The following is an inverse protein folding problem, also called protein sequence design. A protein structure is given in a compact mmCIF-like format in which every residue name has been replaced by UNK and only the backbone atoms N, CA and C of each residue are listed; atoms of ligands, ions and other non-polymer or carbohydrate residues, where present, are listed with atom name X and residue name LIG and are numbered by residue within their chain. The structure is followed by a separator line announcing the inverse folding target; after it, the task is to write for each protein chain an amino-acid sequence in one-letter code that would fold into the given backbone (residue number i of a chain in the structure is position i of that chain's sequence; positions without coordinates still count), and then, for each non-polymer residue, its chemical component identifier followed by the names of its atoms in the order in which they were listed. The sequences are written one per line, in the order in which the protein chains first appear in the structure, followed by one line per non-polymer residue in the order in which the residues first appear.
data_IF_450184377806
#
_entry.id   IF_450184377806
#
_cell.length_a   1.000
_cell.length_b   1.000
_cell.length_c   1.000
_cell.angle_alpha   90.00
_cell.angle_beta   90.00
_cell.angle_gamma   90.00
#
_symmetry.space_group_name_H-M   'P 1'
#
loop_
_entity.id
_entity.type
_entity.pdbx_description
1 polymer ?
#
# COMPACT_ATOMS: atom_id res chain seq x y z
N UNK A 1 7.59 -3.46 26.97
CA UNK A 1 8.26 -2.88 26.01
C UNK A 1 7.14 -1.55 25.81
N UNK A 2 7.21 0.10 26.22
CA UNK A 2 6.64 0.93 26.59
C UNK A 2 6.13 1.66 24.88
N UNK A 3 7.31 1.19 24.45
CA UNK A 3 7.34 1.76 22.92
C UNK A 3 8.22 0.83 21.67
N UNK A 4 7.52 0.61 20.66
CA UNK A 4 7.85 0.55 19.98
C UNK A 4 8.82 1.05 18.58
N UNK A 5 9.84 1.53 18.90
CA UNK A 5 11.02 2.28 18.35
C UNK A 5 11.42 1.15 17.26
N UNK A 6 11.25 1.73 16.06
CA UNK A 6 11.69 0.34 15.01
C UNK A 6 11.63 -0.85 14.77
N UNK A 7 10.73 -1.44 14.04
CA UNK A 7 11.15 -2.63 13.78
C UNK A 7 11.74 -2.75 12.97
N UNK A 8 13.05 -3.30 13.18
CA UNK A 8 13.45 -3.71 11.76
C UNK A 8 13.03 -5.13 10.78
N UNK A 9 12.88 -4.45 9.98
CA UNK A 9 12.08 -5.58 9.34
C UNK A 9 12.51 -7.11 8.82
N UNK A 10 11.82 -8.02 9.81
CA UNK A 10 12.78 -9.51 9.70
C UNK A 10 12.27 -9.85 8.25
N UNK A 11 13.00 -11.14 7.82
CA UNK A 11 12.74 -11.65 6.58
C UNK A 11 11.86 -12.62 6.88
N UNK A 12 12.14 -13.04 8.35
CA UNK A 12 11.92 -14.69 8.63
C UNK A 12 11.15 -14.31 10.37
N UNK A 13 10.21 -13.46 10.28
CA UNK A 13 9.28 -13.21 11.38
C UNK A 13 8.31 -14.38 11.15
N UNK A 14 8.23 -15.67 11.45
CA UNK A 14 6.90 -16.12 11.15
C UNK A 14 6.24 -16.32 12.82
N UNK A 15 6.53 -15.76 13.92
CA UNK A 15 5.19 -15.56 15.03
C UNK A 15 5.68 -14.48 15.52
N UNK A 16 4.72 -14.34 16.39
CA UNK A 16 4.30 -13.34 17.16
C UNK A 16 3.80 -13.60 18.74
N UNK A 17 4.44 -13.29 19.92
CA UNK A 17 3.89 -13.67 21.04
C UNK A 17 4.34 -12.52 21.61
N UNK A 18 3.19 -12.49 22.33
CA UNK A 18 3.01 -11.46 23.31
C UNK A 18 2.75 -11.96 24.85
N UNK A 19 2.85 -11.91 26.17
CA UNK A 19 2.79 -12.19 27.54
C UNK A 19 1.15 -11.43 27.64
N UNK A 20 0.42 -12.32 28.73
CA UNK A 20 -0.58 -12.20 28.56
C UNK A 20 -1.00 -11.05 29.49
N UNK A 21 0.43 -10.67 30.36
CA UNK A 21 -0.09 -9.32 31.13
C UNK A 21 0.36 -7.86 30.06
N UNK A 22 0.34 -8.21 28.97
CA UNK A 22 1.02 -7.21 28.11
C UNK A 22 -0.06 -6.57 27.75
N UNK A 23 -0.17 -5.04 28.52
CA UNK A 23 -1.10 -3.71 28.25
C UNK A 23 -1.05 -2.66 27.32
N UNK A 24 -0.50 -2.86 26.37
CA UNK A 24 0.02 -2.07 25.04
C UNK A 24 -0.12 -3.21 23.81
N UNK A 25 0.11 -4.23 23.54
CA UNK A 25 0.15 -4.39 22.30
C UNK A 25 -1.58 -6.33 22.29
N UNK A 26 -1.74 -6.07 21.31
CA UNK A 26 -2.86 -7.56 21.39
C UNK A 26 -2.36 -8.18 19.91
N UNK A 27 -2.21 -9.56 20.02
CA UNK A 27 -1.77 -10.36 18.96
C UNK A 27 -3.29 -11.29 18.54
N UNK A 28 -3.48 -10.99 17.46
CA UNK A 28 -4.89 -11.94 16.34
C UNK A 28 -4.68 -12.60 15.23
N UNK A 29 -4.66 -14.03 15.09
CA UNK A 29 -4.27 -14.64 13.83
C UNK A 29 -2.77 -14.36 13.50
N UNK A 30 -2.23 -14.20 14.66
CA UNK A 30 -0.03 -14.11 14.34
C UNK A 30 0.07 -12.61 14.11
N UNK A 31 -1.12 -11.38 13.80
CA UNK A 31 -0.72 -10.40 13.23
C UNK A 31 -0.63 -9.66 14.51
N UNK A 32 -0.06 -8.76 14.91
CA UNK A 32 0.66 -7.44 16.18
C UNK A 32 -0.54 -6.67 16.08
N UNK A 33 -1.01 -5.82 16.98
CA UNK A 33 -2.23 -4.45 16.68
C UNK A 33 -1.46 -3.50 18.42
N UNK A 34 -2.15 -2.68 18.31
CA UNK A 34 -2.31 -1.59 19.46
C UNK A 34 -3.23 -2.48 20.26
N UNK A 35 -3.41 -2.07 21.72
CA UNK A 35 -4.36 -2.69 22.16
C UNK A 35 -5.84 -1.99 21.97
N UNK A 36 -6.02 -1.20 21.88
CA UNK A 36 -6.90 -0.52 21.18
C UNK A 36 -7.67 -0.52 19.75
N UNK A 37 -7.07 -1.71 19.10
CA UNK A 37 -6.68 -2.13 17.66
C UNK A 37 -7.13 -0.77 16.96
N UNK A 38 -6.73 -0.03 17.00
CA UNK A 38 -5.97 1.04 16.16
C UNK A 38 -5.41 0.98 14.79
N UNK A 39 -4.26 0.40 15.60
CA UNK A 39 -2.96 0.24 14.63
C UNK A 39 -2.70 -1.05 14.36
N UNK A 40 -2.64 -1.56 13.48
CA UNK A 40 -1.93 -2.70 12.41
C UNK A 40 -0.41 -2.32 12.86
N UNK A 41 0.73 -3.15 13.42
CA UNK A 41 2.10 -3.04 13.51
C UNK A 41 2.49 -3.84 12.94
N UNK A 42 2.60 -5.60 12.52
CA UNK A 42 2.96 -6.27 11.91
C UNK A 42 2.44 -7.50 12.10
N UNK A 43 2.19 -8.01 10.74
CA UNK A 43 1.78 -9.23 10.00
C UNK A 43 3.04 -10.40 9.80
N UNK A 44 2.84 -11.73 10.56
CA UNK A 44 4.08 -12.17 10.24
C UNK A 44 4.56 -13.04 8.36
N UNK A 45 5.31 -13.28 8.37
CA UNK A 45 5.97 -13.77 6.86
C UNK A 45 4.50 -14.80 6.76
N UNK A 46 4.95 -15.50 7.31
CA UNK A 46 4.36 -17.15 7.29
C UNK A 46 2.97 -17.12 6.78
N UNK A 47 1.87 -15.44 7.48
CA UNK A 47 0.35 -15.82 6.88
C UNK A 47 0.10 -16.80 6.20
N UNK A 48 -0.81 -17.44 6.09
CA UNK A 48 -1.43 -18.34 5.31
C UNK A 48 -2.45 -18.16 4.06
N UNK A 49 -3.21 -17.11 4.46
CA UNK A 49 -4.39 -17.27 3.36
C UNK A 49 -3.99 -15.87 2.51
N UNK A 50 -4.52 -15.81 1.03
CA UNK A 50 -4.18 -14.66 0.29
C UNK A 50 -5.14 -13.77 0.50
N UNK A 51 -5.90 -13.85 1.31
CA UNK A 51 -6.60 -12.70 1.37
C UNK A 51 -6.94 -12.02 3.07
N UNK A 52 -5.98 -10.94 3.38
CA UNK A 52 -6.01 -10.58 4.77
C UNK A 52 -6.80 -9.39 4.78
N UNK A 53 -7.40 -9.90 5.42
CA UNK A 53 -9.04 -8.78 6.43
C UNK A 53 -8.73 -7.38 7.36
N UNK A 54 -8.04 -6.69 6.87
CA UNK A 54 -8.02 -5.45 7.83
C UNK A 54 -9.32 -5.61 8.74
N UNK A 55 -9.08 -5.80 10.51
CA UNK A 55 -9.83 -5.56 10.78
C UNK A 55 -10.83 -3.88 10.81
N UNK A 56 -12.47 -4.58 11.01
CA UNK A 56 -13.07 -3.11 11.44
C UNK A 56 -12.19 -2.15 12.57
N UNK A 57 -12.71 -0.98 12.80
CA UNK A 57 -11.63 -0.26 13.89
C UNK A 57 -9.85 -0.22 13.72
N UNK A 58 -9.55 -0.93 12.87
CA UNK A 58 -8.48 -0.13 12.54
C UNK A 58 -8.10 0.77 11.51
N UNK A 59 -7.26 2.15 12.03
CA UNK A 59 -7.16 3.32 11.50
C UNK A 59 -5.99 3.67 10.98
N UNK A 60 -4.71 2.78 11.20
CA UNK A 60 -3.54 2.83 10.69
C UNK A 60 -2.81 1.76 10.13
N UNK A 61 -2.09 1.64 9.42
CA UNK A 61 -1.10 0.51 8.54
C UNK A 61 -0.35 1.03 9.09
N UNK A 62 1.05 0.10 10.16
CA UNK A 62 2.42 0.74 10.45
C UNK A 62 3.45 0.72 9.56
N UNK A 63 4.55 1.11 9.56
CA UNK A 63 5.76 1.14 8.59
C UNK A 63 6.01 -0.16 8.72
N UNK A 64 6.41 -0.74 7.64
CA UNK A 64 6.83 -2.44 7.69
C UNK A 64 5.90 -3.38 7.92
N UNK A 65 4.65 -3.09 8.14
CA UNK A 65 3.50 -4.17 8.86
C UNK A 65 3.52 -5.24 8.17
N UNK A 66 3.10 -5.51 6.79
CA UNK A 66 3.45 -6.53 5.83
C UNK A 66 4.92 -6.97 5.06
N UNK A 67 5.64 -6.43 5.80
CA UNK A 67 7.00 -6.12 5.15
C UNK A 67 7.20 -8.15 4.81
N UNK A 68 7.65 -8.86 3.48
CA UNK A 68 7.83 -9.55 3.19
C UNK A 68 6.47 -10.95 2.97
N UNK A 69 5.46 -10.35 3.24
CA UNK A 69 3.82 -10.87 3.79
C UNK A 69 3.55 -11.73 1.69
N UNK A 70 4.17 -12.74 1.63
CA UNK A 70 4.43 -12.90 0.15
C UNK A 70 2.84 -13.92 -0.52
N UNK A 71 2.41 -14.57 0.54
CA UNK A 71 1.20 -14.92 0.36
C UNK A 71 -0.36 -14.30 0.16
N UNK A 72 0.15 -13.23 1.35
CA UNK A 72 -0.95 -12.21 1.12
C UNK A 72 -1.28 -11.80 -0.90
N UNK A 73 -2.38 -12.09 -1.13
CA UNK A 73 -2.21 -11.21 -2.48
C UNK A 73 -3.66 -9.99 -2.45
N UNK A 74 -4.23 -10.27 -2.29
CA UNK A 74 -5.50 -9.40 -1.69
C UNK A 74 -5.74 -8.62 -0.19
N UNK A 75 -6.26 -7.14 -0.31
CA UNK A 75 -6.89 -6.84 0.81
C UNK A 75 -8.30 -6.32 1.11
N UNK A 76 -8.64 -7.00 2.24
CA UNK A 76 -10.07 -6.49 2.43
C UNK A 76 -9.62 -5.21 3.45
N UNK A 77 -11.10 -3.76 3.10
CA UNK A 77 -10.36 -2.66 3.71
C UNK A 77 -11.38 -2.08 4.37
N UNK A 78 -11.10 -2.37 5.91
CA UNK A 78 -12.31 -1.22 6.64
C UNK A 78 -12.45 -0.07 6.43
N UNK A 79 -13.72 0.47 6.78
CA UNK A 79 -14.11 1.85 6.24
C UNK A 79 -13.41 3.34 7.06
N UNK A 80 -12.46 2.81 7.94
CA UNK A 80 -12.20 3.32 9.31
C UNK A 80 -10.72 3.59 9.32
N UNK A 81 -10.11 2.75 8.11
CA UNK A 81 -8.78 3.18 7.28
C UNK A 81 -8.35 4.58 7.26
N UNK A 82 -7.17 5.28 7.87
CA UNK A 82 -6.76 6.58 7.71
C UNK A 82 -5.13 6.11 6.89
N UNK A 83 -4.41 5.35 7.43
CA UNK A 83 -2.48 5.29 6.61
C UNK A 83 -2.32 3.94 6.67
N UNK A 84 -1.65 4.16 5.27
CA UNK A 84 -0.34 3.19 4.97
C UNK A 84 0.70 3.84 5.51
N UNK A 85 1.48 3.25 6.23
CA UNK A 85 2.84 3.47 6.67
C UNK A 85 4.16 3.68 5.69
N UNK A 86 5.15 3.67 6.21
CA UNK A 86 6.63 3.93 4.97
C UNK A 86 6.84 2.19 4.76
N UNK A 87 7.02 1.61 3.33
CA UNK A 87 7.56 0.77 3.12
C UNK A 87 6.64 -0.74 3.74
N UNK A 88 5.54 -0.45 4.03
CA UNK A 88 3.78 -1.36 4.32
C UNK A 88 3.80 -2.08 3.45
N UNK A 89 4.29 -2.27 2.14
CA UNK A 89 4.03 -3.38 1.17
C UNK A 89 5.66 -4.04 0.74
N UNK A 90 6.71 -3.83 1.07
CA UNK A 90 7.86 -3.91 0.63
C UNK A 90 8.10 -5.80 0.95
N UNK A 91 8.60 -6.40 -0.54
CA UNK A 91 8.92 -7.09 -0.50
C UNK A 91 7.51 -8.10 -0.87
N UNK A 92 6.26 -7.73 -1.01
CA UNK A 92 4.75 -8.55 -1.19
C UNK A 92 4.77 -8.24 -2.83
N UNK A 93 3.93 -9.68 -3.41
CA UNK A 93 3.85 -9.49 -4.52
C UNK A 93 2.03 -10.13 -4.47
N UNK A 94 1.54 -8.50 -4.57
CA UNK A 94 0.48 -8.43 -4.69
C UNK A 94 -0.44 -8.31 -6.12
N UNK A 95 -1.79 -9.33 -6.32
CA UNK A 95 -2.49 -9.02 -7.52
C UNK A 95 -3.12 -8.21 -7.59
N UNK A 96 -4.11 -7.38 -6.32
CA UNK A 96 -4.42 -6.24 -6.22
C UNK A 96 -4.31 -5.13 -5.51
N UNK A 97 -3.85 -4.30 -5.55
CA UNK A 97 -4.08 -2.79 -4.23
C UNK A 97 -5.06 -1.53 -4.68
N UNK A 98 -5.62 -1.28 -3.79
CA UNK A 98 -6.97 -0.22 -4.10
C UNK A 98 -6.32 1.12 -2.82
N UNK A 99 -6.47 2.35 -4.00
CA UNK A 99 -5.93 3.50 -3.25
C UNK A 99 -7.41 4.01 -2.90
N UNK A 100 -7.58 5.10 -2.24
CA UNK A 100 -8.81 6.06 -1.42
C UNK A 100 -8.46 7.17 -1.39
N UNK A 101 -8.94 8.42 -1.17
CA UNK A 101 -8.77 8.91 -1.82
C UNK A 101 -8.80 9.68 0.14
N UNK A 102 -9.53 9.41 0.77
CA UNK A 102 -9.71 9.09 2.31
C UNK A 102 -8.17 8.40 3.05
N UNK A 103 -7.28 7.81 2.24
CA UNK A 103 -7.05 7.55 3.23
C UNK A 103 -4.98 8.21 2.73
N UNK A 104 -4.56 8.01 3.54
CA UNK A 104 -2.80 8.75 3.54
C UNK A 104 -1.74 7.96 3.11
N UNK A 105 -1.27 7.75 2.08
CA UNK A 105 -0.10 6.52 1.62
C UNK A 105 1.29 7.55 1.81
N UNK A 106 2.77 6.86 2.56
CA UNK A 106 3.57 7.15 2.54
C UNK A 106 3.92 5.76 1.41
N UNK A 107 5.49 6.45 1.19
CA UNK A 107 6.22 5.40 0.08
C UNK A 107 5.81 3.92 0.47
N UNK A 108 4.93 3.30 -0.26
CA UNK A 108 4.41 1.88 0.21
C UNK A 108 5.33 0.54 0.04
N UNK A 109 6.34 0.57 -0.66
CA UNK A 109 7.00 -0.31 -0.88
C UNK A 109 8.68 -0.17 -1.88
N UNK A 110 9.59 -1.36 -1.47
CA UNK A 110 10.11 -1.58 -2.82
C UNK A 110 10.37 -2.99 -3.00
N UNK A 111 10.84 -3.94 -3.59
CA UNK A 111 11.10 -5.30 -4.29
C UNK A 111 9.78 -4.91 -4.23
N UNK A 112 8.87 -4.99 -4.80
CA UNK A 112 7.43 -6.00 -4.57
C UNK A 112 6.89 -5.18 -6.13
N UNK A 113 6.04 -6.37 -6.38
CA UNK A 113 5.22 -6.37 -7.57
C UNK A 113 3.26 -6.36 -7.21
N UNK A 114 2.85 -5.55 -7.86
CA UNK A 114 1.54 -5.32 -7.93
C UNK A 114 1.30 -5.31 -9.19
N UNK A 115 0.33 -6.74 -9.23
CA UNK A 115 -0.42 -6.83 -10.85
C UNK A 115 -1.40 -5.50 -10.97
N UNK A 116 -2.38 -5.34 -10.45
CA UNK A 116 -3.34 -4.04 -10.61
C UNK A 116 -3.36 -3.23 -9.71
N UNK A 117 -3.07 -1.67 -9.93
CA UNK A 117 -3.67 -0.81 -8.92
C UNK A 117 -4.80 0.00 -9.22
N UNK A 118 -5.54 -0.02 -8.79
CA UNK A 118 -6.89 0.59 -8.85
C UNK A 118 -7.31 1.73 -7.85
N UNK A 119 -7.03 2.92 -8.82
CA UNK A 119 -7.62 4.31 -8.01
C UNK A 119 -8.77 4.75 -7.85
N UNK A 120 -9.43 4.82 -6.47
CA UNK A 120 -10.78 5.58 -6.46
C UNK A 120 -10.79 6.36 -7.29
N UNK A 121 -12.22 6.87 -7.35
CA UNK A 121 -12.41 8.89 -7.77
C UNK A 121 -12.50 9.29 -6.46
N UNK A 122 -11.89 11.03 -6.92
CA UNK A 122 -12.14 11.62 -5.99
C UNK A 122 -10.57 12.14 -5.18
N UNK A 123 -9.87 12.16 -5.88
CA UNK A 123 -8.32 12.34 -5.84
C UNK A 123 -8.50 13.47 -6.72
N UNK A 124 -8.08 14.62 -6.02
CA UNK A 124 -7.49 15.85 -6.53
C UNK A 124 -6.58 16.24 -7.30
N UNK A 125 -5.56 15.73 -6.10
CA UNK A 125 -4.04 15.40 -6.47
C UNK A 125 -3.35 13.96 -6.14
N UNK A 126 -2.67 13.77 -6.69
CA UNK A 126 -2.36 12.37 -6.53
C UNK A 126 -0.59 11.81 -6.75
N UNK A 127 -0.03 11.47 -5.37
CA UNK A 127 1.50 11.80 -5.60
C UNK A 127 1.31 10.00 -5.78
N UNK A 128 2.01 10.07 -7.22
CA UNK A 128 2.36 8.83 -8.30
C UNK A 128 3.49 8.28 -7.71
N UNK A 129 4.58 8.94 -6.37
CA UNK A 129 5.77 8.41 -5.93
C UNK A 129 5.44 6.93 -4.80
N UNK A 130 4.27 7.17 -4.23
CA UNK A 130 4.04 6.08 -3.45
C UNK A 130 4.33 4.72 -3.95
N UNK A 131 3.97 4.79 -5.19
CA UNK A 131 3.95 3.33 -6.53
C UNK A 131 5.43 3.11 -6.68
N UNK A 132 6.61 3.74 -6.13
CA UNK A 132 7.76 4.44 -6.26
C UNK A 132 8.68 4.97 -7.49
N UNK A 133 9.28 5.70 -7.38
CA UNK A 133 10.05 6.94 -8.11
C UNK A 133 10.80 5.81 -9.24
N UNK A 134 11.22 7.23 -10.08
CA UNK A 134 12.22 6.29 -11.62
C UNK A 134 13.08 6.02 -11.43
N UNK A 135 13.85 5.00 -11.92
CA UNK A 135 15.43 5.25 -11.97
C UNK A 135 15.91 4.07 -11.34
N UNK A 136 15.15 3.50 -10.00
CA UNK A 136 15.97 2.12 -9.01
C UNK A 136 15.48 0.86 -9.38
N UNK A 137 16.07 -0.20 -9.43
CA UNK A 137 15.59 -1.47 -9.65
C UNK A 137 14.91 -2.13 -8.16
N UNK A 138 14.75 -1.06 -7.18
CA UNK A 138 13.90 -1.18 -6.23
C UNK A 138 12.87 -0.51 -6.16
N UNK A 139 12.16 -0.29 -7.38
CA UNK A 139 10.76 0.09 -7.51
C UNK A 139 9.85 -0.71 -7.23
N UNK A 140 8.50 -0.55 -6.92
CA UNK A 140 7.61 -1.52 -7.10
C UNK A 140 7.39 -1.59 -8.75
N UNK A 141 6.99 -2.85 -9.32
CA UNK A 141 6.66 -2.77 -10.49
C UNK A 141 4.92 -2.80 -10.57
N UNK A 142 4.66 -2.28 -11.55
CA UNK A 142 2.81 -2.28 -11.61
C UNK A 142 2.46 -3.01 -13.16
N UNK A 143 1.89 -3.39 -13.71
CA UNK A 143 1.12 -4.37 -14.36
C UNK A 143 0.03 -3.19 -15.23
N UNK A 144 -1.07 -3.03 -13.98
CA UNK A 144 -2.14 -2.39 -14.85
C UNK A 144 -2.64 -1.40 -13.98
N UNK A 145 -2.65 -0.21 -13.69
CA UNK A 145 -3.63 1.12 -13.36
C UNK A 145 -4.96 1.30 -13.62
N UNK A 146 -5.35 1.36 -12.84
CA UNK A 146 -7.29 1.23 -13.46
C UNK A 146 -7.37 2.78 -12.30
N UNK A 147 -8.01 3.79 -13.35
CA UNK A 147 -8.29 4.81 -13.00
C UNK A 147 -9.66 5.27 -13.11
N UNK A 148 -10.29 5.89 -11.62
CA UNK A 148 -12.00 5.77 -11.73
C UNK A 148 -12.51 7.62 -11.75
N UNK A 149 -11.84 8.35 -12.02
CA UNK A 149 -11.72 9.84 -12.14
C UNK A 149 -12.08 10.14 -13.54
N UNK A 150 -13.15 10.74 -13.51
CA UNK A 150 -12.60 11.60 -15.03
C UNK A 150 -11.83 11.97 -15.37
N UNK A 151 -11.56 13.09 -14.38
CA UNK A 151 -10.44 14.10 -14.62
C UNK A 151 -9.77 13.66 -14.04
N UNK A 152 -8.22 13.79 -14.65
CA UNK A 152 -7.02 13.77 -14.37
C UNK A 152 -6.65 14.07 -12.91
N UNK A 153 -6.56 13.14 -11.99
CA UNK A 153 -5.54 13.99 -10.46
C UNK A 153 -4.69 14.88 -10.98
N UNK A 154 -4.19 15.99 -10.65
CA UNK A 154 -3.10 16.64 -10.79
C UNK A 154 -1.59 15.58 -10.07
N UNK A 155 -1.12 15.68 -10.85
CA UNK A 155 0.48 15.15 -10.36
C UNK A 155 1.63 16.18 -9.72
N UNK A 156 1.85 16.57 -8.58
CA UNK A 156 1.97 18.42 -8.61
C UNK A 156 3.45 18.61 -9.22
N UNK A 157 4.40 17.58 -9.28
CA UNK A 157 5.63 17.88 -10.21
C UNK A 157 6.50 16.56 -10.31
N UNK A 158 7.77 16.22 -10.93
CA UNK A 158 8.36 15.37 -11.66
C UNK A 158 8.97 14.44 -10.13
N UNK A 159 8.88 14.98 -8.71
CA UNK A 159 9.75 14.20 -7.67
C UNK A 159 7.98 13.38 -7.39
N UNK A 160 6.72 13.79 -7.70
CA UNK A 160 5.62 12.83 -7.51
C UNK A 160 4.93 12.19 -8.60
N UNK A 161 6.01 11.95 -9.91
CA UNK A 161 5.48 11.00 -11.01
C UNK A 161 5.77 9.91 -10.73
N UNK A 162 5.37 8.88 -12.23
CA UNK A 162 4.92 7.69 -11.73
C UNK A 162 6.69 7.22 -12.07
N UNK A 163 7.28 5.96 -11.24
CA UNK A 163 8.38 5.26 -12.00
C UNK A 163 8.18 4.72 -13.05
N UNK A 164 9.49 4.43 -13.72
CA UNK A 164 9.39 3.85 -15.22
C UNK A 164 8.87 2.83 -14.91
N UNK A 165 9.14 1.68 -14.00
CA UNK A 165 8.67 0.17 -14.12
C UNK A 165 7.13 0.28 -13.79
N UNK A 166 6.73 1.78 -13.22
CA UNK A 166 5.19 1.54 -13.25
C UNK A 166 4.64 1.85 -14.94
N UNK A 167 5.25 2.87 -15.35
CA UNK A 167 4.68 3.74 -17.25
C UNK A 167 4.71 2.16 -17.89
N UNK A 168 5.57 1.39 -18.14
CA UNK A 168 6.04 0.51 -18.50
C UNK A 168 4.47 -0.42 -18.57
N UNK A 169 3.30 -0.48 -17.59
CA UNK A 169 2.23 -0.91 -17.54
C UNK A 169 1.13 -0.47 -18.18
N UNK A 170 0.04 -0.81 -18.42
CA UNK A 170 -0.90 -0.82 -18.84
C UNK A 170 -2.33 0.84 -18.35
N UNK A 171 -2.19 1.80 -18.68
CA UNK A 171 -3.78 2.61 -17.81
C UNK A 171 -4.57 2.60 -18.56
N UNK A 172 -5.93 2.43 -17.43
CA UNK A 172 -7.24 2.08 -17.87
C UNK A 172 -8.06 2.99 -17.39
N UNK A 173 -8.44 4.40 -18.39
CA UNK A 173 -9.01 5.18 -17.85
C UNK A 173 -10.51 5.43 -18.00
N UNK A 174 -11.23 6.05 -17.67
CA UNK A 174 -12.83 6.28 -17.86
C UNK A 174 -13.20 6.38 -19.26
N UNK A 175 -14.12 5.67 -20.35
CA UNK A 175 -14.50 5.88 -21.56
C UNK A 175 -15.02 7.64 -21.40
N UNK A 176 -14.07 8.04 -23.17
CA UNK A 176 -14.17 9.65 -23.61
C UNK A 176 -13.11 9.92 -22.91
N UNK A 177 -12.32 10.27 -21.41
CA UNK A 177 -11.54 10.94 -21.38
C UNK A 177 -10.17 10.95 -22.18
N UNK A 178 -9.60 9.72 -22.79
CA UNK A 178 -8.69 10.18 -23.21
C UNK A 178 -7.54 11.29 -23.47
N UNK A 179 -8.56 12.46 -24.32
CA UNK A 179 -7.82 13.34 -24.27
C UNK A 179 -6.96 14.60 -22.90
N UNK A 180 -8.02 14.23 -22.05
CA UNK A 180 -7.70 14.87 -21.16
C UNK A 180 -6.62 14.20 -19.89
N UNK A 181 -6.37 12.91 -19.90
CA UNK A 181 -5.13 11.90 -19.37
C UNK A 181 -4.16 12.60 -20.45
N UNK A 182 -4.28 12.18 -21.66
CA UNK A 182 -3.18 12.16 -22.49
C UNK A 182 -2.10 13.56 -22.79
N UNK A 183 -3.16 14.83 -22.17
CA UNK A 183 -2.37 15.97 -21.38
C UNK A 183 -1.68 16.40 -20.40
N UNK A 184 -2.56 15.41 -19.49
CA UNK A 184 -2.23 15.73 -18.25
C UNK A 184 -0.58 15.60 -17.65
N UNK A 185 -0.09 16.33 -17.40
CA UNK A 185 1.22 15.62 -16.50
C UNK A 185 1.52 14.64 -16.03
N UNK A 186 2.24 13.69 -16.24
CA UNK A 186 2.89 12.48 -15.49
C UNK A 186 1.52 11.06 -15.87
N UNK A 187 0.74 11.56 -16.02
CA UNK A 187 -0.56 10.55 -17.19
C UNK A 187 -0.19 10.22 -18.16
N UNK A 188 -0.13 11.44 -19.44
CA UNK A 188 0.30 10.83 -20.69
C UNK A 188 1.74 10.70 -21.21
N UNK A 189 2.21 9.77 -19.66
CA UNK A 189 3.22 9.56 -20.06
C UNK A 189 3.35 7.87 -19.94
N UNK A 190 2.14 7.16 -20.28
CA UNK A 190 1.47 5.36 -20.17
C UNK A 190 2.17 5.60 -22.01
#
# INVERSE_FOLDING_TARGET
LETFSCIIPSFYLSEIKISESNKHFKVIDGTLYSIDMKTLYRCPVNYSNSIFNIPEGVENIYASAFYNCKNIKYFEYPTTLKSFGHQSLAWMNLEKFILFPSVEYSKLGYYSSINEVEIKDGFSSFDASILGRGGSETEISVSTVIIHSEVPPTIPDVWHSFGEKVLKGSLYIPKGTYSAYYIAYGWGDF
#
